data_IF_866247562797
#
_entry.id   IF_866247562797
#
_cell.length_a   1.000
_cell.length_b   1.000
_cell.length_c   1.000
_cell.angle_alpha   90.00
_cell.angle_beta   90.00
_cell.angle_gamma   90.00
#
_symmetry.space_group_name_H-M   'P 1'
#
loop_
_entity.id
_entity.type
_entity.pdbx_description
1 polymer ?
#
# COMPACT_ATOMS: atom_id res chain seq x y z
N UNK A 1 -17.73 3.64 15.12
CA UNK A 1 -18.02 3.86 16.34
C UNK A 1 -16.69 4.57 17.23
N UNK A 2 -16.66 5.50 18.50
CA UNK A 2 -15.77 5.80 19.23
C UNK A 2 -14.59 5.21 19.11
N UNK A 3 -13.15 6.01 18.90
CA UNK A 3 -11.95 5.38 19.27
C UNK A 3 -11.73 5.22 20.76
N UNK A 4 -11.18 4.09 21.33
CA UNK A 4 -10.86 4.38 22.04
C UNK A 4 -9.68 4.05 22.77
N UNK A 5 -9.52 5.31 24.12
CA UNK A 5 -7.97 5.55 24.42
C UNK A 5 -8.39 5.02 25.84
N UNK A 6 -6.73 4.31 26.18
CA UNK A 6 -6.59 4.05 27.61
C UNK A 6 -5.39 4.73 27.97
N UNK A 7 -5.80 5.29 29.07
CA UNK A 7 -4.54 6.42 29.87
C UNK A 7 -4.23 6.16 31.11
N UNK A 8 -3.07 5.73 31.22
CA UNK A 8 -2.54 5.47 32.16
C UNK A 8 -1.49 6.14 33.28
N UNK A 9 -2.06 6.70 34.08
CA UNK A 9 -1.20 7.67 35.21
C UNK A 9 -1.58 7.46 36.61
N UNK A 10 -0.99 7.53 37.76
CA UNK A 10 -1.10 7.25 38.92
C UNK A 10 -1.59 8.52 39.49
N UNK A 11 -1.36 9.57 39.58
CA UNK A 11 -2.62 10.88 39.51
C UNK A 11 -3.87 10.78 39.17
N UNK A 12 -4.85 10.54 39.53
CA UNK A 12 -5.86 11.14 39.98
C UNK A 12 -6.39 12.13 38.80
N UNK A 13 -5.81 13.39 39.39
CA UNK A 13 -6.29 14.58 38.65
C UNK A 13 -5.96 14.81 37.26
N UNK A 14 -4.05 14.06 36.89
CA UNK A 14 -3.68 14.12 35.44
C UNK A 14 -4.92 13.09 34.31
N UNK A 15 -5.60 11.97 35.17
CA UNK A 15 -6.30 10.96 34.88
C UNK A 15 -7.73 11.51 34.33
N UNK A 16 -8.10 12.58 35.31
CA UNK A 16 -9.47 13.02 35.24
C UNK A 16 -9.32 14.02 34.04
N UNK A 17 -8.44 15.36 33.95
CA UNK A 17 -8.02 16.33 33.43
C UNK A 17 -7.74 15.63 31.91
N UNK A 18 -6.87 14.70 31.15
CA UNK A 18 -6.42 14.05 29.81
C UNK A 18 -7.82 13.22 29.55
N UNK A 19 -8.83 12.70 30.66
CA UNK A 19 -9.83 12.26 30.22
C UNK A 19 -10.91 13.25 29.52
N UNK A 20 -11.43 14.18 30.55
CA UNK A 20 -12.14 14.57 30.26
C UNK A 20 -11.62 15.87 28.93
N UNK A 21 -10.91 15.95 28.87
CA UNK A 21 -10.73 16.63 27.32
C UNK A 21 -10.58 15.85 26.24
N UNK A 22 -9.86 14.26 26.20
CA UNK A 22 -10.38 13.73 25.04
C UNK A 22 -11.51 13.31 25.04
N UNK A 23 -12.34 13.07 26.31
CA UNK A 23 -14.22 13.46 26.25
C UNK A 23 -14.65 14.06 25.44
N UNK A 24 -14.01 15.29 25.78
CA UNK A 24 -15.29 16.70 25.06
C UNK A 24 -14.69 16.65 23.22
N UNK A 25 -13.73 15.52 23.05
CA UNK A 25 -13.23 15.69 21.68
C UNK A 25 -13.83 14.23 21.10
N UNK A 26 -14.51 13.58 21.95
CA UNK A 26 -15.92 12.25 21.05
C UNK A 26 -14.88 10.75 21.16
N UNK A 27 -13.80 10.72 22.16
CA UNK A 27 -13.07 9.72 22.26
C UNK A 27 -13.68 8.89 23.50
N UNK A 28 -13.90 7.23 23.21
CA UNK A 28 -13.95 6.47 24.34
C UNK A 28 -13.11 6.58 25.52
N UNK A 29 -13.06 7.00 26.29
CA UNK A 29 -11.39 6.62 27.42
C UNK A 29 -11.76 5.92 28.39
N UNK A 30 -10.80 4.99 28.56
CA UNK A 30 -10.69 3.98 29.66
C UNK A 30 -9.50 4.29 30.59
N UNK A 31 -9.37 4.29 31.66
CA UNK A 31 -8.46 4.66 32.74
C UNK A 31 -7.54 3.54 33.41
N UNK A 32 -6.54 3.59 33.62
CA UNK A 32 -5.61 2.79 35.21
C UNK A 32 -4.84 3.56 35.75
N UNK A 33 -4.74 3.46 36.77
CA UNK A 33 -4.15 4.07 37.52
C UNK A 33 -2.62 3.22 38.17
N UNK A 34 -2.30 2.37 37.47
CA UNK A 34 -0.97 1.73 37.62
C UNK A 34 -0.25 0.86 36.47
N UNK A 35 0.72 0.56 36.23
CA UNK A 35 1.44 -0.32 35.12
C UNK A 35 0.83 -2.23 34.91
N UNK A 36 0.22 -2.30 36.21
CA UNK A 36 -0.46 -3.42 36.74
C UNK A 36 -2.00 -3.08 35.54
N UNK A 37 -2.88 -2.39 36.17
CA UNK A 37 -3.97 -2.28 35.55
C UNK A 37 -3.96 -2.35 34.07
N UNK A 38 -2.69 -0.94 33.87
CA UNK A 38 -3.03 -1.05 32.13
C UNK A 38 -3.02 -2.36 31.92
N UNK A 39 -1.73 -3.05 32.19
CA UNK A 39 -1.86 -4.85 31.48
C UNK A 39 -3.01 -5.43 31.45
N UNK A 40 -3.61 -5.55 32.63
CA UNK A 40 -4.95 -6.28 32.97
C UNK A 40 -5.94 -5.61 32.13
N UNK A 41 -5.68 -3.87 31.90
CA UNK A 41 -6.94 -3.68 30.76
C UNK A 41 -6.87 -4.30 29.18
N UNK A 42 -5.71 -4.26 28.87
CA UNK A 42 -5.31 -4.67 27.68
C UNK A 42 -5.46 -6.44 27.29
N UNK A 43 -5.21 -6.86 28.32
CA UNK A 43 -6.07 -8.31 28.08
C UNK A 43 -7.34 -8.20 28.16
N UNK A 44 -8.00 -7.71 28.72
CA UNK A 44 -9.79 -7.32 28.53
C UNK A 44 -10.29 -7.18 27.14
N UNK A 45 -9.65 -6.03 26.41
CA UNK A 45 -10.10 -5.34 24.93
C UNK A 45 -8.86 -4.35 24.73
N UNK A 46 -8.59 -4.36 23.41
CA UNK A 46 -7.72 -3.66 22.99
C UNK A 46 -7.85 -2.46 22.58
N UNK A 47 -7.39 -1.11 22.94
CA UNK A 47 -7.66 0.17 23.05
C UNK A 47 -7.02 0.72 21.46
N UNK A 48 -7.38 1.81 20.88
CA UNK A 48 -6.92 2.26 19.68
C UNK A 48 -5.50 2.99 19.75
N UNK A 49 -5.32 3.39 21.41
CA UNK A 49 -4.20 4.19 21.38
C UNK A 49 -4.01 3.96 23.38
N UNK A 50 -2.80 4.08 23.16
CA UNK A 50 -2.35 4.48 25.18
C UNK A 50 -1.67 5.54 25.50
N UNK A 51 -1.93 6.20 26.03
CA UNK A 51 -1.32 7.41 26.52
C UNK A 51 -0.78 7.02 28.02
N UNK A 52 0.69 6.88 27.90
CA UNK A 52 1.20 6.46 29.59
C UNK A 52 1.96 7.24 30.27
N UNK A 53 1.98 7.11 31.68
CA UNK A 53 2.84 8.27 32.17
C UNK A 53 4.27 7.59 32.78
N UNK A 54 5.48 7.98 32.38
CA UNK A 54 6.73 7.38 32.68
C UNK A 54 6.80 6.99 34.11
N UNK A 55 6.28 7.95 35.06
CA UNK A 55 6.44 7.57 36.55
C UNK A 55 5.76 7.59 37.25
N UNK A 56 5.22 6.66 36.91
CA UNK A 56 4.50 5.70 38.38
C UNK A 56 5.40 4.50 38.93
N UNK A 57 4.82 4.53 40.51
CA UNK A 57 5.06 3.74 41.70
C UNK A 57 4.90 2.17 40.73
N UNK A 58 5.87 1.24 41.40
CA UNK A 58 5.86 -0.16 41.15
C UNK A 58 6.19 -0.25 39.86
N UNK A 59 5.70 -0.16 38.92
CA UNK A 59 5.82 -0.07 37.38
C UNK A 59 6.43 0.67 36.80
N UNK A 60 7.58 1.41 35.98
CA UNK A 60 7.50 2.71 35.07
C UNK A 60 6.75 2.02 34.17
N UNK A 61 6.68 3.77 33.40
CA UNK A 61 5.93 3.72 32.07
C UNK A 61 6.51 2.84 31.07
N UNK A 62 8.29 3.11 31.30
CA UNK A 62 8.84 2.53 30.44
C UNK A 62 9.00 1.26 30.19
N UNK A 63 8.86 0.14 31.39
CA UNK A 63 8.93 -1.07 31.50
C UNK A 63 6.95 -1.85 31.13
N UNK A 64 5.85 -1.03 31.18
CA UNK A 64 4.96 -1.24 30.35
C UNK A 64 4.46 -1.17 29.11
N UNK A 65 5.41 -0.26 28.75
CA UNK A 65 5.95 -0.01 27.03
C UNK A 65 6.47 -1.14 26.55
N UNK A 66 7.82 -1.37 27.55
CA UNK A 66 8.69 -2.42 26.99
C UNK A 66 7.36 -4.00 26.65
N UNK A 67 6.76 -4.13 27.70
CA UNK A 67 5.70 -5.13 27.50
C UNK A 67 5.03 -5.18 26.71
N UNK A 68 3.89 -4.23 26.28
CA UNK A 68 3.22 -4.00 25.04
C UNK A 68 3.78 -4.41 23.97
N UNK A 69 5.19 -3.98 23.30
CA UNK A 69 6.01 -3.98 22.65
C UNK A 69 6.17 -5.37 22.51
N UNK A 70 6.82 -6.17 23.83
CA UNK A 70 6.89 -7.65 23.79
C UNK A 70 5.46 -8.55 23.23
N UNK A 71 4.89 -8.25 23.58
CA UNK A 71 3.60 -8.95 22.76
C UNK A 71 3.14 -9.29 21.64
N UNK A 72 3.12 -9.69 20.70
CA UNK A 72 2.51 -9.49 19.62
C UNK A 72 0.90 -9.09 18.78
N UNK A 73 0.60 -9.58 19.78
CA UNK A 73 -0.84 -8.91 20.02
C UNK A 73 -1.34 -6.89 19.82
N UNK A 74 -0.01 -6.60 20.70
CA UNK A 74 -0.19 -5.57 21.31
C UNK A 74 0.97 -4.34 21.05
N UNK A 75 1.88 -5.17 19.94
CA UNK A 75 3.38 -4.75 19.44
C UNK A 75 3.47 -3.67 18.81
N UNK A 76 2.36 -3.07 18.23
CA UNK A 76 2.15 -2.28 17.39
C UNK A 76 0.68 -1.22 17.78
N UNK A 77 0.40 -1.46 18.84
CA UNK A 77 -0.79 -0.49 19.93
C UNK A 77 0.29 1.18 19.41
N UNK A 78 -0.57 2.30 19.42
CA UNK A 78 0.14 3.51 19.38
C UNK A 78 0.42 3.36 20.63
N UNK A 79 1.35 4.34 20.94
CA UNK A 79 1.92 4.69 22.53
C UNK A 79 2.37 6.32 22.51
N UNK A 80 1.34 7.21 23.33
CA UNK A 80 1.73 8.32 23.59
C UNK A 80 2.68 8.26 24.87
N UNK A 81 3.74 8.71 25.47
CA UNK A 81 4.44 9.12 26.70
C UNK A 81 4.13 10.49 27.34
N UNK A 82 3.47 10.13 28.45
CA UNK A 82 3.68 11.83 28.98
C UNK A 82 4.63 11.44 30.42
N UNK A 83 5.75 12.81 30.10
CA UNK A 83 6.60 12.76 31.31
C UNK A 83 7.13 14.07 31.86
N UNK A 84 6.62 14.39 33.01
CA UNK A 84 7.21 15.62 34.17
C UNK A 84 8.29 16.07 34.38
N UNK A 85 9.23 15.71 33.22
CA UNK A 85 10.58 16.27 33.11
C UNK A 85 10.86 16.34 31.14
N UNK A 86 11.15 17.66 31.06
CA UNK A 86 11.69 17.86 29.92
C UNK A 86 12.93 17.50 29.34
N UNK A 87 13.53 16.95 29.88
CA UNK A 87 15.02 16.57 29.83
C UNK A 87 15.61 15.50 27.78
N UNK A 88 16.31 16.46 27.53
CA UNK A 88 16.56 15.31 26.32
C UNK A 88 16.86 13.75 26.60
N UNK A 89 17.53 13.39 27.58
CA UNK A 89 17.75 12.21 27.92
C UNK A 89 16.70 10.76 28.19
N UNK A 90 15.23 11.81 28.64
CA UNK A 90 13.98 11.11 29.61
C UNK A 90 12.92 10.84 27.44
N UNK A 91 13.08 11.87 26.72
CA UNK A 91 13.12 11.60 25.51
C UNK A 91 14.11 10.10 24.47
N UNK A 92 14.59 10.26 24.66
CA UNK A 92 15.62 9.30 24.03
C UNK A 92 15.10 7.82 24.81
N UNK A 93 15.21 7.72 26.20
CA UNK A 93 15.10 6.83 27.25
C UNK A 93 13.75 6.39 26.16
N UNK A 94 12.84 7.09 26.32
CA UNK A 94 11.20 7.00 25.99
C UNK A 94 11.10 6.11 24.61
N UNK A 95 11.81 6.72 23.59
CA UNK A 95 11.72 6.40 22.15
C UNK A 95 12.52 5.35 22.11
N UNK A 96 13.78 4.79 22.73
CA UNK A 96 14.09 3.56 22.71
C UNK A 96 13.64 2.89 23.13
N UNK A 97 12.65 2.81 24.51
CA UNK A 97 11.60 2.04 24.75
C UNK A 97 10.69 1.02 23.63
N UNK A 98 9.92 2.48 22.96
CA UNK A 98 9.45 1.36 21.93
C UNK A 98 8.21 2.58 21.70
N UNK A 99 8.00 3.77 22.58
CA UNK A 99 6.83 4.46 22.12
C UNK A 99 7.08 5.61 20.71
N UNK A 100 5.76 5.87 20.39
CA UNK A 100 5.57 6.56 19.19
C UNK A 100 5.59 8.30 19.26
N UNK A 101 5.45 8.75 20.05
CA UNK A 101 5.71 9.68 20.75
C UNK A 101 5.67 10.72 22.01
N UNK A 102 6.17 11.40 22.79
CA UNK A 102 6.73 12.02 24.10
C UNK A 102 5.66 13.52 23.67
N UNK A 103 4.85 13.48 25.09
CA UNK A 103 4.64 14.84 25.37
C UNK A 103 5.07 15.09 26.71
N UNK A 104 5.53 16.44 26.86
CA UNK A 104 6.31 16.87 28.22
C UNK A 104 4.84 17.58 29.11
N UNK A 105 4.94 16.82 30.55
CA UNK A 105 3.50 17.87 31.63
C UNK A 105 4.14 18.97 32.29
N UNK A 106 3.56 20.20 32.35
CA UNK A 106 2.11 19.98 32.07
C UNK A 106 2.05 19.81 30.67
N UNK A 107 0.77 19.29 29.64
CA UNK A 107 0.74 19.13 28.51
C UNK A 107 -0.30 20.45 28.38
N UNK A 108 -0.27 21.01 27.41
CA UNK A 108 -1.11 21.64 26.69
C UNK A 108 -2.53 20.74 26.20
N UNK A 109 -3.57 21.40 26.04
CA UNK A 109 -4.97 20.75 25.97
C UNK A 109 -4.80 20.58 24.76
N UNK A 110 -4.80 21.55 23.48
CA UNK A 110 -4.54 21.53 22.40
C UNK A 110 -3.06 21.11 21.31
N UNK A 111 -2.08 20.52 22.45
CA UNK A 111 -1.08 19.59 21.76
C UNK A 111 -1.37 17.98 21.54
N UNK A 112 -1.91 17.99 23.19
CA UNK A 112 -2.15 16.67 23.36
C UNK A 112 -3.63 16.07 22.09
N UNK A 113 -4.35 16.39 22.12
CA UNK A 113 -5.28 16.38 20.70
C UNK A 113 -4.60 16.22 19.26
N UNK A 114 -3.86 17.13 19.52
CA UNK A 114 -3.17 16.79 18.26
C UNK A 114 -1.79 15.88 17.69
N UNK A 115 -1.70 15.56 19.05
CA UNK A 115 -0.49 14.38 18.89
C UNK A 115 -1.29 13.05 19.01
N UNK A 116 -2.48 12.74 19.69
CA UNK A 116 -3.45 11.77 19.74
C UNK A 116 -3.94 11.17 18.49
N UNK A 117 -4.84 12.68 17.68
CA UNK A 117 -4.84 12.66 16.59
C UNK A 117 -3.89 11.66 15.24
N UNK A 118 -2.23 12.70 15.53
CA UNK A 118 -1.91 11.71 14.52
C UNK A 118 -1.26 10.64 14.97
N UNK A 119 -1.40 10.09 15.93
CA UNK A 119 -0.57 8.80 16.66
C UNK A 119 -2.21 7.83 16.10
N UNK A 120 -3.54 8.64 16.09
CA UNK A 120 -4.50 7.80 15.59
C UNK A 120 -4.62 7.37 14.43
N UNK A 121 -4.47 8.29 13.77
CA UNK A 121 -4.19 8.60 11.87
C UNK A 121 -2.78 7.83 11.88
N UNK A 122 -1.87 7.56 11.95
CA UNK A 122 -0.65 7.21 11.95
C UNK A 122 -1.08 5.29 12.23
N UNK A 123 -1.96 5.37 13.41
CA UNK A 123 -2.28 3.88 13.94
C UNK A 123 -3.39 3.25 12.89
N UNK A 124 -3.93 4.02 12.52
CA UNK A 124 -5.21 3.92 11.63
C UNK A 124 -4.99 3.77 9.85
N UNK A 125 -3.79 4.21 9.65
CA UNK A 125 -2.47 3.85 8.82
C UNK A 125 -2.17 2.15 8.81
N UNK A 126 -1.84 1.81 10.57
CA UNK A 126 -1.71 0.41 10.85
C UNK A 126 -2.29 -0.34 11.16
N UNK A 127 -3.58 -0.45 10.07
CA UNK A 127 -4.25 -2.06 9.83
C UNK A 127 -3.37 -2.04 8.90
N UNK A 128 -3.48 -3.23 8.82
CA UNK A 128 -2.76 -3.62 7.58
C UNK A 128 -2.79 -2.89 6.32
N UNK A 129 -2.11 -1.98 5.98
CA UNK A 129 -2.50 -1.01 4.86
C UNK A 129 -2.05 -1.65 3.55
N UNK A 130 -3.03 -1.96 2.76
CA UNK A 130 -2.98 -2.86 1.67
C UNK A 130 -1.51 -2.32 0.77
N UNK A 131 -1.35 -3.60 0.45
CA UNK A 131 0.21 -3.52 -0.08
C UNK A 131 0.24 -2.90 -1.71
N UNK A 132 0.65 -1.75 -1.75
CA UNK A 132 0.64 -0.97 -2.96
C UNK A 132 2.12 -1.93 -4.20
N UNK A 133 1.80 -2.47 -5.48
CA UNK A 133 2.63 -2.75 -6.63
C UNK A 133 2.04 -2.17 -7.68
N UNK A 134 3.08 -1.08 -8.02
CA UNK A 134 2.68 -0.82 -9.31
C UNK A 134 3.83 -1.37 -10.16
N UNK A 135 3.00 -1.01 -11.85
CA UNK A 135 3.46 -1.93 -12.90
C UNK A 135 2.96 -0.72 -14.00
N UNK A 136 4.86 -0.40 -14.68
CA UNK A 136 4.96 0.71 -15.14
C UNK A 136 5.67 -0.27 -16.59
N UNK A 137 5.00 0.24 -17.64
CA UNK A 137 5.82 -0.35 -18.90
C UNK A 137 7.31 0.56 -19.32
N UNK A 138 8.02 0.31 -19.75
CA UNK A 138 9.70 0.56 -20.40
C UNK A 138 8.60 1.27 -21.65
N UNK A 139 7.82 0.71 -22.59
CA UNK A 139 7.17 2.02 -23.79
C UNK A 139 5.76 1.09 -24.10
N UNK A 140 4.66 1.95 -24.70
CA UNK A 140 3.78 1.53 -24.98
C UNK A 140 3.66 0.19 -25.47
N UNK A 141 2.56 -0.95 -25.09
CA UNK A 141 2.26 -1.76 -25.66
C UNK A 141 3.43 -3.09 -25.50
N UNK A 142 4.09 -2.80 -23.91
CA UNK A 142 5.18 -3.46 -23.52
C UNK A 142 4.62 -5.08 -22.73
N UNK A 143 2.95 -5.23 -22.40
CA UNK A 143 2.57 -5.89 -22.02
C UNK A 143 1.90 -5.68 -20.43
N UNK A 144 2.06 -4.45 -19.75
CA UNK A 144 2.00 -3.98 -18.64
C UNK A 144 0.81 -4.57 -18.11
N UNK A 145 -0.48 -3.71 -18.99
CA UNK A 145 -1.76 -4.16 -18.62
C UNK A 145 -1.99 -5.97 -18.92
N UNK A 146 -1.50 -6.37 -19.14
CA UNK A 146 -1.66 -7.83 -19.10
C UNK A 146 -1.14 -8.80 -18.22
N UNK A 147 0.21 -8.28 -17.56
CA UNK A 147 0.85 -8.59 -16.70
C UNK A 147 -0.11 -8.13 -15.18
N UNK A 148 -0.09 -7.13 -15.25
CA UNK A 148 -1.01 -6.28 -13.81
C UNK A 148 -2.49 -7.09 -13.61
N UNK A 149 -3.15 -7.11 -14.86
CA UNK A 149 -4.36 -8.07 -15.14
C UNK A 149 -4.18 -9.71 -14.29
N UNK A 150 -3.15 -10.57 -14.92
CA UNK A 150 -2.86 -11.53 -14.61
C UNK A 150 -2.53 -12.08 -13.32
N UNK A 151 -1.71 -11.16 -12.93
CA UNK A 151 -1.32 -10.85 -11.39
C UNK A 151 -2.20 -10.92 -10.40
N UNK A 152 -3.08 -9.78 -10.85
CA UNK A 152 -4.20 -9.08 -10.00
C UNK A 152 -5.31 -10.56 -9.26
N UNK A 153 -5.34 -11.12 -10.90
CA UNK A 153 -6.57 -11.85 -11.21
C UNK A 153 -5.76 -13.09 -10.16
N UNK A 154 -4.72 -13.79 -10.28
CA UNK A 154 -3.71 -14.99 -9.32
C UNK A 154 -4.05 -14.62 -8.38
N UNK A 155 -3.98 -13.66 -7.24
CA UNK A 155 -4.02 -12.93 -6.41
C UNK A 155 -5.42 -12.82 -5.22
N UNK A 156 -6.08 -13.00 -6.27
CA UNK A 156 -7.62 -12.71 -6.00
C UNK A 156 -8.30 -14.40 -6.18
N UNK A 157 -7.41 -14.97 -7.26
CA UNK A 157 -7.94 -16.50 -6.89
C UNK A 157 -7.31 -17.04 -5.40
N UNK A 158 -6.29 -16.94 -5.18
CA UNK A 158 -5.77 -17.13 -3.53
C UNK A 158 -6.62 -16.56 -2.57
N UNK A 159 -8.01 -15.81 -2.60
CA UNK A 159 -8.70 -15.61 -1.68
C UNK A 159 -8.40 -14.15 -1.28
N UNK A 160 -7.35 -13.29 -1.72
CA UNK A 160 -6.82 -12.51 -1.43
C UNK A 160 -7.90 -11.10 -1.48
N UNK A 161 -7.81 -10.14 -0.97
CA UNK A 161 -8.80 -8.49 -0.91
C UNK A 161 -7.74 -8.06 -2.29
N UNK A 162 -7.79 -8.21 -3.86
CA UNK A 162 -6.94 -7.20 -4.33
C UNK A 162 -7.99 -6.17 -4.77
N UNK A 163 -7.71 -4.91 -5.12
CA UNK A 163 -8.12 -3.73 -5.83
C UNK A 163 -6.66 -3.63 -7.29
N UNK A 164 -7.45 -3.30 -8.05
CA UNK A 164 -6.55 -3.34 -9.97
C UNK A 164 -6.97 -2.06 -9.79
N UNK A 165 -6.20 -0.69 -10.34
CA UNK A 165 -6.52 -0.14 -10.52
C UNK A 165 -5.62 0.62 -12.17
N UNK A 166 -6.38 1.08 -13.24
CA UNK A 166 -5.42 1.36 -14.57
C UNK A 166 -5.46 2.74 -14.35
N UNK A 167 -4.43 3.30 -14.25
CA UNK A 167 -4.23 4.75 -13.89
C UNK A 167 -3.25 5.67 -15.06
N UNK A 168 -4.56 5.70 -15.86
CA UNK A 168 -3.70 6.14 -17.31
C UNK A 168 -4.80 7.11 -17.43
N UNK A 169 -4.32 8.61 -18.71
CA UNK A 169 -4.92 9.43 -18.99
C UNK A 169 -5.83 9.50 -20.47
N UNK A 170 -6.31 8.33 -20.88
CA UNK A 170 -6.94 7.91 -22.08
C UNK A 170 -7.78 5.92 -21.83
N UNK A 171 -7.90 5.67 -22.44
CA UNK A 171 -8.48 4.65 -22.50
C UNK A 171 -8.10 3.01 -22.19
N UNK A 172 -8.94 2.80 -21.26
CA UNK A 172 -7.98 1.23 -21.03
C UNK A 172 -8.63 0.08 -21.40
N UNK A 173 -7.57 -1.30 -21.07
CA UNK A 173 -8.15 -2.55 -21.82
C UNK A 173 -7.97 -3.19 -20.55
N UNK A 174 -8.05 -3.24 -19.55
CA UNK A 174 -7.97 -4.07 -18.46
C UNK A 174 -9.67 -4.73 -18.06
N UNK A 175 -10.75 -3.51 -18.21
CA UNK A 175 -11.91 -4.05 -18.50
C UNK A 175 -12.32 -5.26 -19.28
N UNK A 176 -11.76 -5.01 -20.09
CA UNK A 176 -11.81 -6.01 -21.93
C UNK A 176 -10.99 -7.53 -21.11
N UNK A 177 -10.37 -7.00 -20.55
CA UNK A 177 -9.18 -8.23 -20.38
C UNK A 177 -9.70 -9.33 -19.07
N UNK A 178 -10.85 -8.83 -18.48
CA UNK A 178 -11.41 -9.44 -17.15
C UNK A 178 -13.30 -9.44 -17.91
N UNK A 179 -13.57 -9.28 -18.98
CA UNK A 179 -14.61 -9.15 -19.32
C UNK A 179 -15.83 -8.48 -18.66
N UNK A 180 -15.35 -7.28 -18.29
CA UNK A 180 -15.95 -6.58 -17.32
C UNK A 180 -16.45 -5.26 -18.37
N UNK A 181 -18.03 -4.60 -18.40
CA UNK A 181 -18.10 -3.18 -19.16
C UNK A 181 -18.59 -2.17 -17.49
N UNK A 182 -17.52 -1.34 -17.91
CA UNK A 182 -17.63 -0.14 -17.14
C UNK A 182 -18.87 0.69 -16.91
N UNK A 183 -19.27 1.41 -16.07
CA UNK A 183 -20.86 1.73 -15.80
C UNK A 183 -20.46 3.44 -15.76
N UNK A 184 -19.24 3.14 -15.03
CA UNK A 184 -18.51 5.08 -14.09
C UNK A 184 -16.81 4.20 -14.15
N UNK A 185 -15.72 4.85 -14.48
CA UNK A 185 -15.14 4.91 -14.22
C UNK A 185 -13.72 6.08 -13.53
N UNK A 186 -12.28 5.35 -14.09
CA UNK A 186 -12.08 7.01 -13.26
C UNK A 186 -12.20 8.29 -13.69
N UNK A 187 -12.19 8.48 -15.01
CA UNK A 187 -12.92 9.86 -15.26
C UNK A 187 -13.98 10.66 -14.72
N UNK A 188 -14.63 9.53 -14.46
CA UNK A 188 -16.35 9.78 -13.53
C UNK A 188 -15.74 10.44 -11.70
N UNK A 189 -14.21 10.27 -11.28
CA UNK A 189 -14.23 9.82 -9.91
C UNK A 189 -12.99 11.82 -10.27
N UNK A 190 -12.52 11.75 -10.98
CA UNK A 190 -11.78 13.14 -11.45
C UNK A 190 -12.19 13.91 -11.49
N UNK A 191 -13.47 14.03 -12.06
CA UNK A 191 -14.83 15.09 -12.04
C UNK A 191 -14.98 15.73 -10.89
N UNK A 192 -14.56 14.79 -9.61
CA UNK A 192 -14.94 15.11 -8.13
C UNK A 192 -13.53 15.50 -7.13
N UNK A 193 -13.64 16.85 -6.45
CA UNK A 193 -13.11 16.84 -5.41
C UNK A 193 -12.25 15.68 -4.37
N UNK A 194 -10.77 15.23 -4.38
CA UNK A 194 -10.36 14.51 -3.96
C UNK A 194 -10.51 13.88 -2.46
N UNK A 195 -11.57 15.22 -1.79
CA UNK A 195 -11.91 14.25 -0.54
C UNK A 195 -13.17 14.11 -0.34
N UNK A 196 -13.87 13.89 -1.94
CA UNK A 196 -15.13 13.59 -1.72
C UNK A 196 -14.80 11.78 -2.59
N UNK A 197 -13.91 11.15 -2.40
CA UNK A 197 -13.25 9.55 -2.37
C UNK A 197 -13.40 9.20 -1.39
N UNK A 198 -13.64 9.86 -0.28
CA UNK A 198 -14.16 9.44 1.45
C UNK A 198 -15.25 9.21 1.47
N UNK A 199 -15.93 9.21 0.55
CA UNK A 199 -17.49 9.18 0.79
C UNK A 199 -17.72 7.72 -0.10
N UNK A 200 -18.13 6.90 0.83
CA UNK A 200 -18.23 5.16 0.24
C UNK A 200 -19.19 4.99 -0.92
N UNK A 201 -19.73 5.72 -1.28
CA UNK A 201 -20.91 5.84 -2.52
C UNK A 201 -20.16 6.08 -3.88
N UNK A 202 -19.20 6.94 -3.69
CA UNK A 202 -18.62 7.48 -5.21
C UNK A 202 -17.76 6.41 -5.58
N UNK A 203 -16.59 5.68 -4.39
CA UNK A 203 -15.75 5.13 -5.36
C UNK A 203 -16.32 3.59 -5.45
N UNK A 204 -16.86 3.23 -5.05
CA UNK A 204 -17.74 1.51 -4.59
C UNK A 204 -18.58 1.70 -6.40
N UNK A 205 -18.99 3.04 -6.45
CA UNK A 205 -19.82 2.62 -7.97
C UNK A 205 -19.33 2.62 -8.59
N UNK A 206 -18.06 2.68 -8.75
CA UNK A 206 -16.84 3.06 -9.69
C UNK A 206 -15.51 1.52 -9.93
N UNK A 207 -16.10 0.74 -8.63
CA UNK A 207 -15.40 -0.20 -8.83
C UNK A 207 -15.84 -2.25 -9.31
N UNK A 208 -15.52 -2.17 -10.42
CA UNK A 208 -15.60 -3.53 -10.92
C UNK A 208 -16.03 -4.88 -10.29
N UNK A 209 -16.50 -5.63 -10.10
CA UNK A 209 -15.85 -6.99 -9.37
C UNK A 209 -16.21 -7.96 -10.70
N UNK A 210 -14.57 -9.04 -10.69
CA UNK A 210 -14.87 -10.11 -11.87
C UNK A 210 -15.47 -11.24 -10.98
N UNK A 211 -15.52 -11.86 -11.65
CA UNK A 211 -16.29 -13.88 -10.99
C UNK A 211 -15.44 -13.93 -9.72
N UNK A 212 -13.63 -13.96 -9.74
CA UNK A 212 -12.28 -14.39 -8.72
C UNK A 212 -13.12 -13.33 -7.72
N UNK A 213 -13.78 -11.95 -7.52
CA UNK A 213 -14.06 -10.90 -6.86
C UNK A 213 -12.50 -10.07 -6.82
N UNK A 214 -11.54 -10.24 -7.90
CA UNK A 214 -10.84 -9.16 -7.78
C UNK A 214 -11.88 -7.60 -8.48
N UNK A 215 -11.50 -6.88 -7.52
CA UNK A 215 -11.62 -5.14 -7.85
C UNK A 215 -11.11 -4.35 -8.60
N UNK A 216 -11.27 -3.98 -9.97
CA UNK A 216 -11.36 -3.17 -10.80
C UNK A 216 -11.76 -1.69 -10.75
N UNK A 217 -10.89 -0.28 -10.51
CA UNK A 217 -11.38 0.71 -11.42
C UNK A 217 -10.48 0.93 -12.43
N UNK A 218 -11.21 1.16 -13.42
CA UNK A 218 -11.05 0.96 -14.49
C UNK A 218 -10.67 2.57 -15.08
N UNK A 219 -10.01 2.46 -16.16
CA UNK A 219 -9.63 3.60 -16.91
C UNK A 219 -10.69 4.39 -17.74
N UNK A 220 -10.35 5.68 -18.23
CA UNK A 220 -11.55 6.31 -18.81
C UNK A 220 -12.10 5.49 -20.02
N UNK A 221 -13.14 5.01 -20.42
CA UNK A 221 -13.99 4.67 -21.54
C UNK A 221 -14.37 5.25 -22.60
N UNK A 222 -14.55 6.83 -22.14
CA UNK A 222 -14.55 7.92 -23.48
C UNK A 222 -13.58 8.97 -23.65
N UNK A 223 -13.70 9.49 -24.99
CA UNK A 223 -12.29 10.16 -24.90
C UNK A 223 -12.62 12.02 -24.74
N UNK A 224 -13.63 11.85 -23.84
CA UNK A 224 -14.50 13.06 -23.73
C UNK A 224 -13.95 13.64 -22.69
N UNK A 225 -13.74 13.51 -21.53
CA UNK A 225 -12.96 13.39 -20.04
C UNK A 225 -11.41 14.14 -20.05
N UNK A 226 -10.62 15.03 -20.54
CA UNK A 226 -9.54 15.05 -19.98
C UNK A 226 -8.97 14.81 -18.45
N UNK A 227 -8.50 13.32 -18.47
CA UNK A 227 -7.49 12.70 -17.92
C UNK A 227 -6.49 12.77 -17.13
N UNK A 228 -6.04 14.20 -16.71
CA UNK A 228 -5.22 14.25 -16.12
C UNK A 228 -5.24 14.37 -14.44
N UNK A 229 -4.29 13.36 -14.01
CA UNK A 229 -4.50 12.73 -13.00
C UNK A 229 -3.86 13.02 -11.77
N UNK A 230 -3.72 13.91 -11.00
CA UNK A 230 -3.03 14.61 -10.51
C UNK A 230 -2.79 14.20 -8.99
N UNK A 231 -1.32 13.83 -8.33
CA UNK A 231 -0.96 13.51 -7.05
C UNK A 231 -1.10 13.24 -6.54
N UNK A 232 -2.51 14.17 -5.94
CA UNK A 232 -3.04 14.83 -4.81
C UNK A 232 -4.35 13.91 -4.95
N UNK A 233 -5.11 13.65 -6.17
CA UNK A 233 -5.75 12.51 -6.58
C UNK A 233 -5.21 10.94 -6.36
N UNK A 234 -4.13 10.61 -6.62
CA UNK A 234 -3.61 9.45 -6.89
C UNK A 234 -3.17 9.14 -5.31
N UNK A 235 -2.77 10.16 -4.48
CA UNK A 235 -2.26 9.87 -3.24
C UNK A 235 -3.73 9.72 -2.34
N UNK A 236 -4.57 10.15 -2.33
CA UNK A 236 -6.24 10.19 -1.72
C UNK A 236 -6.71 8.80 -2.02
N UNK A 237 -6.51 8.62 -3.44
CA UNK A 237 -7.14 7.57 -3.82
C UNK A 237 -6.32 5.69 -3.18
N UNK A 238 -4.77 6.10 -3.15
CA UNK A 238 -4.31 4.82 -2.67
C UNK A 238 -4.89 4.91 -1.08
N UNK A 239 -4.87 5.85 -0.32
CA UNK A 239 -4.66 5.76 0.67
C UNK A 239 -6.46 5.23 0.78
N UNK A 240 -7.07 5.78 0.63
CA UNK A 240 -8.74 5.05 0.26
C UNK A 240 -8.83 3.45 0.20
N UNK A 241 -7.77 3.11 -0.52
CA UNK A 241 -7.63 1.59 -1.31
C UNK A 241 -7.01 0.61 -0.17
N UNK A 242 -5.68 1.27 0.28
CA UNK A 242 -5.05 0.44 1.14
C UNK A 242 -6.17 -0.03 2.53
N UNK A 243 -6.89 0.97 2.64
CA UNK A 243 -7.85 0.60 3.85
C UNK A 243 -8.62 -0.81 3.56
N UNK A 244 -9.34 -0.84 2.05
CA UNK A 244 -10.01 -1.79 2.00
C UNK A 244 -9.46 -2.88 1.12
N UNK A 245 -8.20 -3.39 0.85
CA UNK A 245 -7.42 -3.83 0.26
C UNK A 245 -6.43 -5.03 1.05
N UNK A 246 -5.97 -6.02 0.55
CA UNK A 246 -4.65 -6.70 0.71
C UNK A 246 -3.97 -6.21 0.06
N UNK A 247 -4.20 -5.93 -1.27
CA UNK A 247 -2.99 -5.76 -2.37
C UNK A 247 -4.07 -4.71 -3.07
N UNK A 248 -2.87 -3.59 -3.27
CA UNK A 248 -3.55 -2.18 -4.71
C UNK A 248 -2.34 -2.44 -5.41
N UNK A 249 -2.86 -3.05 -6.89
CA UNK A 249 -1.91 -2.92 -7.48
C UNK A 249 -2.61 -1.64 -8.90
N UNK A 250 -1.25 -1.17 -9.29
CA UNK A 250 -1.88 0.05 -10.33
C UNK A 250 -0.75 -0.49 -11.50
N UNK A 251 -1.62 -0.06 -12.62
CA UNK A 251 -1.46 -0.42 -14.12
C UNK A 251 -0.89 0.97 -14.61
N UNK A 252 0.03 1.56 -14.75
CA UNK A 252 0.48 2.79 -15.05
C UNK A 252 0.85 3.08 -16.22
N UNK A 253 0.47 3.95 -17.23
CA UNK A 253 1.09 4.43 -18.34
C UNK A 253 2.55 4.95 -18.68
N UNK A 254 3.26 4.85 -19.56
CA UNK A 254 4.85 4.82 -19.38
C UNK A 254 5.15 6.24 -19.67
N UNK A 255 4.44 7.18 -18.55
CA UNK A 255 4.97 8.31 -18.87
C UNK A 255 5.43 8.93 -17.49
N UNK A 256 5.84 10.13 -17.25
CA UNK A 256 6.10 10.52 -16.14
C UNK A 256 5.04 11.73 -14.96
N UNK A 257 4.08 11.24 -15.15
CA UNK A 257 3.47 12.11 -14.07
C UNK A 257 3.62 12.24 -12.77
N UNK A 258 2.90 13.46 -11.84
CA UNK A 258 2.91 13.00 -10.62
C UNK A 258 2.51 12.45 -10.43
N UNK A 259 1.06 11.75 -10.57
CA UNK A 259 0.12 10.63 -10.76
C UNK A 259 1.15 9.34 -10.27
N UNK A 260 1.61 9.16 -11.53
CA UNK A 260 3.15 8.08 -11.39
C UNK A 260 3.90 8.09 -10.24
N UNK A 261 4.34 9.27 -10.17
CA UNK A 261 5.54 9.49 -8.96
C UNK A 261 4.66 9.04 -7.60
N UNK A 262 3.50 9.53 -7.51
CA UNK A 262 2.68 9.28 -6.30
C UNK A 262 2.60 7.86 -5.97
N UNK A 263 2.01 7.36 -6.62
CA UNK A 263 2.13 5.89 -6.79
C UNK A 263 3.27 5.08 -7.28
N UNK A 264 4.42 5.46 -7.26
CA UNK A 264 5.73 4.61 -7.55
C UNK A 264 6.38 5.20 -5.90
N UNK A 265 5.91 6.03 -5.42
CA UNK A 265 6.49 6.66 -3.93
C UNK A 265 5.90 5.35 -2.76
N UNK A 266 4.61 5.43 -2.91
CA UNK A 266 3.99 4.29 -2.42
C UNK A 266 4.41 3.06 -2.30
N UNK A 267 4.65 2.61 -3.37
CA UNK A 267 4.38 1.13 -3.54
C UNK A 267 5.98 0.71 -3.06
N UNK A 268 5.44 -0.44 -2.60
CA UNK A 268 6.26 -1.26 -1.84
C UNK A 268 7.21 -1.98 -3.38
N UNK A 269 6.50 -2.61 -4.70
CA UNK A 269 7.61 -2.76 -5.19
C UNK A 269 7.13 -2.09 -6.88
N UNK A 270 8.15 -1.54 -7.65
CA UNK A 270 7.63 -0.84 -9.13
C UNK A 270 7.87 -1.94 -9.90
N UNK A 271 7.47 -2.51 -10.85
CA UNK A 271 7.68 -3.51 -11.64
C UNK A 271 7.97 -2.28 -13.16
N UNK A 272 8.70 -2.92 -13.96
CA UNK A 272 8.99 -2.36 -15.07
C UNK A 272 9.06 -3.54 -16.16
N UNK A 273 8.11 -3.32 -17.17
CA UNK A 273 7.61 -3.88 -17.90
C UNK A 273 8.02 -3.48 -19.06
N UNK A 274 8.82 -4.94 -19.88
CA UNK A 274 9.98 -4.76 -20.63
C UNK A 274 10.03 -6.13 -21.54
N UNK A 275 9.90 -5.66 -22.72
CA UNK A 275 10.82 -6.21 -23.79
C UNK A 275 12.10 -6.90 -24.00
N UNK A 276 12.26 -8.13 -24.55
CA UNK A 276 14.03 -8.72 -24.90
C UNK A 276 14.45 -8.35 -25.87
N UNK A 277 13.59 -6.54 -26.44
CA UNK A 277 14.75 -5.88 -27.77
C UNK A 277 14.98 -4.64 -27.24
N UNK A 278 16.09 -4.12 -27.81
CA UNK A 278 17.03 -3.45 -27.66
C UNK A 278 16.36 -1.90 -27.71
N UNK A 279 15.45 -1.43 -28.12
CA UNK A 279 14.57 0.03 -28.29
C UNK A 279 13.88 -0.06 -26.50
N UNK A 280 13.42 -1.26 -25.88
CA UNK A 280 12.69 -1.82 -25.14
C UNK A 280 13.21 -1.38 -23.77
N UNK A 281 14.96 -1.90 -23.92
CA UNK A 281 15.57 -2.10 -22.94
C UNK A 281 15.97 -0.71 -22.57
N UNK A 282 16.61 -0.03 -24.21
CA UNK A 282 16.75 1.72 -24.23
C UNK A 282 15.54 2.27 -22.76
N UNK A 283 14.90 1.99 -23.15
CA UNK A 283 13.38 2.74 -22.09
C UNK A 283 13.14 2.20 -20.92
N UNK A 284 13.16 1.25 -20.92
CA UNK A 284 13.45 0.27 -19.31
C UNK A 284 14.88 1.33 -18.78
N UNK A 285 15.73 1.59 -19.09
CA UNK A 285 16.69 1.84 -18.47
C UNK A 285 16.58 3.62 -17.98
N UNK A 286 15.94 4.06 -18.66
CA UNK A 286 15.54 5.51 -18.84
C UNK A 286 14.19 5.80 -17.72
N UNK A 287 13.24 4.41 -17.74
CA UNK A 287 12.42 4.35 -16.28
C UNK A 287 13.07 4.07 -15.06
N UNK A 288 14.31 3.43 -15.12
CA UNK A 288 14.69 3.03 -13.99
C UNK A 288 14.85 3.86 -13.90
N UNK A 289 15.88 4.91 -14.65
CA UNK A 289 16.91 6.14 -13.92
C UNK A 289 15.97 7.24 -13.51
N UNK A 290 14.84 7.33 -13.74
CA UNK A 290 13.72 8.33 -13.52
C UNK A 290 12.92 7.73 -11.84
N UNK A 291 12.81 6.30 -11.98
CA UNK A 291 12.43 5.35 -10.64
C UNK A 291 13.60 6.16 -9.57
N UNK A 292 15.01 6.12 -10.16
CA UNK A 292 16.16 6.27 -8.88
C UNK A 292 16.30 7.38 -8.54
N UNK A 293 15.60 8.72 -9.15
CA UNK A 293 15.28 10.18 -9.38
C UNK A 293 14.30 10.95 -7.83
N UNK A 294 13.31 9.34 -8.09
CA UNK A 294 12.43 9.74 -7.20
C UNK A 294 12.70 8.73 -5.77
N UNK A 295 13.67 8.14 -5.62
CA UNK A 295 14.06 7.25 -4.70
C UNK A 295 13.97 5.89 -4.78
N UNK A 296 13.36 5.25 -5.84
CA UNK A 296 12.96 4.18 -5.77
C UNK A 296 13.80 3.16 -6.41
N UNK A 297 14.96 2.78 -5.95
CA UNK A 297 15.73 1.81 -6.00
C UNK A 297 15.80 0.37 -5.53
N UNK A 298 16.63 -0.35 -5.60
CA UNK A 298 17.51 -1.48 -5.12
C UNK A 298 16.32 -2.71 -5.29
N UNK A 299 15.08 -3.45 -4.11
CA UNK A 299 14.81 -4.24 -4.13
C UNK A 299 13.40 -3.53 -3.86
N UNK A 300 13.18 -2.40 -4.08
CA UNK A 300 11.90 -1.61 -4.53
C UNK A 300 11.50 -1.34 -6.03
N UNK A 301 12.33 -1.75 -7.27
CA UNK A 301 11.93 -1.57 -7.91
C UNK A 301 12.67 -2.45 -8.73
N UNK A 302 12.25 -3.36 -10.11
CA UNK A 302 12.83 -4.40 -11.08
C UNK A 302 11.95 -4.55 -12.13
N UNK A 303 12.51 -5.51 -13.20
CA UNK A 303 12.34 -5.27 -14.58
C UNK A 303 11.58 -7.12 -14.53
N UNK A 304 10.51 -6.64 -15.22
CA UNK A 304 9.21 -7.99 -15.90
C UNK A 304 9.55 -7.93 -17.06
N UNK A 305 10.34 -9.16 -17.48
CA UNK A 305 10.55 -9.02 -19.16
C UNK A 305 9.36 -9.91 -19.73
N UNK A 306 8.54 -9.33 -20.94
CA UNK A 306 7.82 -10.30 -21.53
C UNK A 306 8.38 -10.33 -23.02
N UNK A 307 8.14 -11.62 -23.37
CA UNK A 307 8.94 -12.31 -24.12
C UNK A 307 7.35 -12.28 -25.50
N UNK A 308 6.84 -11.96 -26.20
CA UNK A 308 5.66 -11.65 -27.10
C UNK A 308 6.02 -12.85 -28.23
N UNK A 309 7.22 -12.99 -28.47
CA UNK A 309 7.42 -14.12 -29.86
C UNK A 309 8.75 -14.60 -29.80
N UNK A 310 8.69 -15.93 -30.21
CA UNK A 310 10.39 -16.23 -30.28
C UNK A 310 10.86 -15.61 -31.88
N UNK A 311 11.91 -14.70 -31.58
CA UNK A 311 12.77 -13.92 -31.98
C UNK A 311 13.85 -14.51 -31.80
N UNK A 312 14.83 -14.96 -33.14
CA UNK A 312 16.15 -15.38 -33.22
C UNK A 312 16.99 -14.05 -32.84
N UNK A 313 16.66 -12.64 -32.35
CA UNK A 313 17.00 -11.14 -32.39
C UNK A 313 16.84 -10.93 -30.66
N UNK A 314 16.30 -12.12 -30.12
CA UNK A 314 16.00 -11.43 -29.01
C UNK A 314 16.90 -11.52 -27.88
N UNK A 315 16.91 -10.44 -27.21
CA UNK A 315 18.71 -10.07 -26.35
C UNK A 315 18.69 -11.22 -25.14
N UNK A 316 19.80 -11.70 -24.89
CA UNK A 316 19.93 -13.13 -24.30
C UNK A 316 19.63 -12.52 -22.89
N UNK A 317 18.95 -13.37 -21.61
CA UNK A 317 18.97 -12.90 -20.43
C UNK A 317 20.43 -12.33 -19.74
N UNK A 318 21.55 -12.82 -19.98
CA UNK A 318 22.52 -12.45 -19.23
C UNK A 318 22.76 -10.76 -19.74
N UNK A 319 22.66 -10.48 -21.34
CA UNK A 319 22.53 -9.22 -21.81
C UNK A 319 21.85 -8.36 -21.34
N UNK A 320 20.65 -9.08 -20.91
CA UNK A 320 19.72 -8.02 -20.25
C UNK A 320 19.85 -7.53 -19.27
N UNK A 321 20.63 -8.65 -18.44
CA UNK A 321 20.90 -8.07 -16.85
C UNK A 321 22.11 -6.76 -16.71
N UNK A 322 22.32 -7.32 -17.34
CA UNK A 322 24.12 -6.36 -18.02
C UNK A 322 23.66 -5.12 -18.01
N UNK A 323 22.45 -5.23 -19.05
CA UNK A 323 22.39 -3.86 -19.71
C UNK A 323 21.88 -2.81 -18.63
N UNK A 324 20.63 -3.42 -17.67
CA UNK A 324 19.67 -3.08 -17.37
C UNK A 324 19.71 -2.45 -16.08
N UNK A 325 21.21 -3.13 -15.34
CA UNK A 325 21.99 -2.32 -14.37
C UNK A 325 20.33 -2.70 -13.04
N UNK A 326 19.64 -3.88 -13.46
CA UNK A 326 18.57 -3.71 -12.38
C UNK A 326 18.15 -5.05 -11.86
N UNK A 327 17.56 -5.89 -11.05
CA UNK A 327 17.20 -6.94 -10.74
C UNK A 327 16.15 -7.17 -11.46
N UNK A 328 15.74 -8.28 -11.61
CA UNK A 328 15.06 -9.11 -12.71
C UNK A 328 13.72 -9.80 -12.29
N UNK A 329 12.58 -9.13 -12.11
CA UNK A 329 11.89 -9.80 -11.07
C UNK A 329 10.81 -11.09 -11.81
N UNK A 330 11.01 -11.27 -12.94
CA UNK A 330 10.09 -12.40 -13.94
C UNK A 330 11.02 -12.01 -15.12
N UNK A 331 10.70 -13.28 -15.96
CA UNK A 331 11.15 -13.39 -17.44
C UNK A 331 9.81 -14.66 -18.12
N UNK A 332 8.89 -13.65 -18.73
CA UNK A 332 7.65 -14.28 -18.96
C UNK A 332 7.46 -14.84 -20.21
N UNK A 333 7.56 -16.04 -20.83
CA UNK A 333 8.20 -17.10 -22.06
C UNK A 333 6.85 -16.17 -23.04
N UNK A 334 7.49 -16.67 -24.26
CA UNK A 334 6.26 -16.92 -25.57
C UNK A 334 4.58 -17.45 -25.12
N UNK A 335 3.86 -16.96 -25.26
CA UNK A 335 2.23 -17.34 -25.25
C UNK A 335 1.72 -17.54 -26.42
N UNK A 336 2.59 -17.39 -27.88
CA UNK A 336 1.56 -17.38 -29.25
C UNK A 336 0.61 -16.67 -29.23
N UNK A 337 -0.88 -16.85 -29.55
CA UNK A 337 -1.95 -16.49 -29.36
C UNK A 337 -2.85 -16.19 -28.07
N UNK A 338 -2.42 -17.33 -27.58
CA UNK A 338 -3.23 -16.84 -25.84
C UNK A 338 -3.28 -15.83 -25.52
N UNK A 339 -2.93 -14.98 -25.48
CA UNK A 339 -3.20 -13.43 -24.92
C UNK A 339 -4.46 -12.85 -25.77
N UNK A 340 -4.31 -13.28 -26.85
CA UNK A 340 -5.56 -12.88 -27.74
C UNK A 340 -6.94 -13.27 -27.58
N UNK A 341 -6.98 -15.02 -27.09
CA UNK A 341 -7.56 -15.78 -26.70
C UNK A 341 -7.82 -15.40 -25.66
N UNK A 342 -7.75 -15.25 -24.34
CA UNK A 342 -7.62 -14.75 -23.16
C UNK A 342 -8.79 -13.48 -23.29
N UNK A 343 -8.13 -12.84 -24.18
CA UNK A 343 -9.03 -10.84 -24.56
C UNK A 343 -10.08 -11.14 -24.82
N UNK A 344 -10.31 -12.25 -25.83
CA UNK A 344 -11.63 -12.81 -26.61
C UNK A 344 -12.80 -13.41 -25.51
N UNK A 345 -12.39 -14.37 -25.22
CA UNK A 345 -13.04 -14.99 -23.54
C UNK A 345 -13.23 -13.79 -22.57
N UNK A 346 -12.71 -13.13 -22.08
CA UNK A 346 -12.64 -11.71 -20.87
C UNK A 346 -12.20 -13.00 -19.77
N UNK A 347 -10.87 -13.40 -20.07
CA UNK A 347 -10.49 -14.17 -18.56
C UNK A 347 -9.06 -14.11 -19.08
N UNK A 348 -8.76 -13.54 -17.82
CA UNK A 348 -7.34 -13.39 -17.75
C UNK A 348 -6.33 -15.21 -18.45
N UNK A 349 -5.17 -14.70 -19.04
CA UNK A 349 -4.55 -15.74 -19.30
C UNK A 349 -3.92 -16.91 -18.57
N UNK A 350 -3.71 -16.39 -17.43
CA UNK A 350 -3.14 -17.63 -16.24
C UNK A 350 -4.15 -18.21 -15.75
N UNK A 351 -5.40 -17.83 -15.40
CA UNK A 351 -7.06 -18.19 -15.60
C UNK A 351 -7.39 -19.21 -16.16
N UNK A 352 -7.42 -18.94 -17.58
CA UNK A 352 -7.82 -19.95 -18.65
C UNK A 352 -7.16 -20.69 -19.04
N UNK A 353 -5.28 -21.01 -18.89
CA UNK A 353 -4.81 -21.91 -19.00
C UNK A 353 -3.52 -21.76 -18.16
N UNK A 354 -4.24 -22.67 -17.01
CA UNK A 354 -3.10 -22.47 -15.46
C UNK A 354 -1.67 -23.42 -16.23
N UNK A 355 -1.60 -24.31 -16.50
CA UNK A 355 -0.43 -25.04 -17.50
C UNK A 355 0.40 -24.63 -18.52
N UNK A 356 0.06 -23.54 -18.78
CA UNK A 356 1.48 -23.13 -19.25
C UNK A 356 2.10 -22.46 -18.98
N UNK A 357 3.14 -22.43 -19.78
CA UNK A 357 4.49 -21.97 -19.18
C UNK A 357 4.51 -20.13 -18.90
N UNK A 358 3.63 -19.74 -19.59
CA UNK A 358 3.57 -17.83 -19.27
C UNK A 358 2.63 -17.75 -18.19
N UNK A 359 1.67 -19.03 -17.55
CA UNK A 359 1.16 -18.71 -16.59
C UNK A 359 1.94 -19.26 -15.75
N UNK A 360 2.60 -20.06 -15.37
CA UNK A 360 3.69 -20.34 -14.53
C UNK A 360 4.48 -19.39 -14.07
N UNK A 361 5.08 -18.87 -14.85
CA UNK A 361 5.51 -17.41 -14.62
C UNK A 361 5.36 -16.29 -14.18
N UNK A 362 3.55 -16.13 -14.83
CA UNK A 362 2.77 -14.87 -13.74
C UNK A 362 2.52 -15.43 -12.58
N UNK A 363 2.23 -16.91 -12.36
CA UNK A 363 2.30 -17.44 -10.53
C UNK A 363 3.24 -17.39 -10.03
N UNK A 364 4.47 -17.26 -10.42
CA UNK A 364 5.67 -17.51 -9.59
C UNK A 364 6.07 -15.94 -9.53
N UNK A 365 5.44 -14.57 -10.29
CA UNK A 365 5.58 -13.49 -10.10
C UNK A 365 4.73 -13.02 -9.13
N UNK A 366 3.72 -13.58 -9.15
CA UNK A 366 2.37 -13.13 -7.76
C UNK A 366 3.19 -13.52 -6.62
N UNK A 367 3.24 -14.96 -6.61
CA UNK A 367 4.10 -15.52 -5.57
C UNK A 367 4.98 -14.74 -5.00
N UNK A 368 6.11 -14.00 -5.72
CA UNK A 368 7.00 -12.98 -5.38
C UNK A 368 6.79 -12.00 -4.37
N UNK A 369 5.68 -11.28 -5.15
CA UNK A 369 4.84 -10.33 -4.97
C UNK A 369 4.74 -10.32 -3.35
N UNK A 370 4.54 -11.07 -3.12
CA UNK A 370 3.66 -11.36 -1.75
C UNK A 370 4.20 -11.70 -0.77
N UNK A 371 5.64 -11.87 -0.93
CA UNK A 371 6.74 -11.90 0.38
C UNK A 371 7.67 -10.61 0.63
N UNK A 372 7.97 -10.84 1.88
CA UNK A 372 8.46 -9.54 2.74
C UNK A 372 9.45 -9.02 2.13
N UNK A 373 9.87 -9.23 1.17
CA UNK A 373 11.38 -8.70 0.12
C UNK A 373 11.36 -9.41 -1.23
N UNK A 374 10.88 -8.67 -2.33
CA UNK A 374 11.45 -8.92 -3.39
C UNK A 374 12.56 -10.03 -3.99
N UNK A 375 12.61 -10.68 -4.29
CA UNK A 375 13.60 -12.01 -5.08
C UNK A 375 14.07 -12.05 -6.22
N UNK A 376 14.82 -11.28 -6.21
CA UNK A 376 15.13 -11.53 -8.23
C UNK A 376 15.21 -13.14 -8.68
N UNK A 377 15.30 -13.08 -10.11
CA UNK A 377 15.68 -14.32 -10.60
C UNK A 377 17.57 -14.47 -10.76
N UNK A 378 17.52 -15.45 -9.97
CA UNK A 378 19.42 -15.98 -10.05
C UNK A 378 19.38 -16.81 -10.95
N UNK A 379 20.76 -16.11 -11.73
CA UNK A 379 21.09 -16.51 -13.37
C UNK A 379 22.01 -16.33 -13.37
#
# INVERSE_FOLDING_TARGET
MARRILIVDDDPNALRLVSYTLQAEGYDVATAASGAEALASLAKGRPDLVILDVMMPDMSGLEVCQRIRANPATARLPILMLSARGLVADRVSGLKSGADDYLPKPADTGELVARVEALLNRAGASQPSGQVIAFIGAKGGAGTTTVAVNVASLLADQGKAVTLVELRPGPGTAAGLLGLRPAHDMGDLQAKPPTDLAAKDILGRSILRSANGLRLLAAPHSGDTPCDISGEFAEALIGHLQRESEYVLFDLAPCWTAANRAVASHARFTAVVCEPDPLSVQCARATLATLQQWGIMGDLAGVVLVNRGSSPNALPLATLRSSLEAGIAAAIPPAADLPLVAAREGVPLAILRPEHMASAALKDLAGRLTQSRMRFLQV
#
